data_IF_354791690646
#
_entry.id   IF_354791690646
#
_cell.length_a   1.000
_cell.length_b   1.000
_cell.length_c   1.000
_cell.angle_alpha   90.00
_cell.angle_beta   90.00
_cell.angle_gamma   90.00
#
_symmetry.space_group_name_H-M   'P 1'
#
loop_
_entity.id
_entity.type
_entity.pdbx_description
1 polymer ?
#
# COMPACT_ATOMS: atom_id res chain seq x y z
N UNK A 1 1.83 17.12 72.99
CA UNK A 1 0.65 16.17 72.31
C UNK A 1 1.45 15.73 70.99
N UNK A 2 0.82 14.46 71.55
CA UNK A 2 1.74 12.97 70.18
C UNK A 2 0.63 13.36 69.10
N UNK A 3 1.50 13.48 67.54
CA UNK A 3 0.88 12.95 66.55
C UNK A 3 1.25 12.12 65.77
N UNK A 4 0.10 10.97 65.91
CA UNK A 4 0.63 9.90 65.56
C UNK A 4 0.44 9.53 63.81
N UNK A 5 1.32 9.39 63.05
CA UNK A 5 0.88 8.94 61.88
C UNK A 5 0.15 7.85 61.41
N UNK A 6 -0.72 7.83 60.44
CA UNK A 6 -1.90 7.15 60.19
C UNK A 6 -1.17 6.71 58.58
N UNK A 7 -0.85 5.25 58.36
CA UNK A 7 -0.10 5.08 57.06
C UNK A 7 -1.76 4.01 56.57
N UNK A 8 -2.71 4.85 55.61
CA UNK A 8 -3.35 4.45 54.99
C UNK A 8 -2.89 3.54 53.67
N UNK A 9 -2.88 1.93 53.95
CA UNK A 9 -2.98 0.97 52.28
C UNK A 9 -4.50 0.83 51.64
N UNK A 10 -4.34 2.04 50.53
CA UNK A 10 -4.73 1.68 49.49
C UNK A 10 -4.26 0.50 48.35
N UNK A 11 -5.35 -0.54 48.88
CA UNK A 11 -5.50 -1.66 48.22
C UNK A 11 -6.00 -1.55 46.86
N UNK A 12 -6.07 -1.56 45.63
CA UNK A 12 -6.19 -1.50 44.20
C UNK A 12 -7.65 -2.54 44.31
N UNK A 13 -8.86 -2.76 44.47
CA UNK A 13 -9.49 -3.76 43.74
C UNK A 13 -9.99 -3.32 42.22
N UNK A 14 -8.89 -3.45 41.40
CA UNK A 14 -10.15 -3.21 40.13
C UNK A 14 -11.10 -4.57 40.22
N UNK A 15 -12.20 -3.83 39.78
CA UNK A 15 -13.64 -4.46 39.50
C UNK A 15 -13.67 -4.45 37.91
N UNK A 16 -13.28 -5.94 37.49
CA UNK A 16 -13.50 -6.12 36.30
C UNK A 16 -15.15 -6.64 36.48
N UNK A 17 -15.59 -5.53 35.83
CA UNK A 17 -16.97 -5.99 34.98
C UNK A 17 -17.40 -7.11 34.33
N UNK A 18 -17.92 -7.90 34.11
CA UNK A 18 -18.25 -9.49 33.40
C UNK A 18 -18.82 -8.81 32.16
N UNK A 19 -18.38 -8.67 30.75
CA UNK A 19 -18.80 -8.89 29.73
C UNK A 19 -19.70 -9.95 29.86
N UNK A 20 -20.77 -9.56 29.66
CA UNK A 20 -22.33 -10.58 29.76
C UNK A 20 -22.24 -11.18 27.80
N UNK A 21 -22.10 -12.29 27.99
CA UNK A 21 -22.21 -12.76 26.73
C UNK A 21 -23.61 -12.72 26.41
N UNK A 22 -24.05 -12.39 25.40
CA UNK A 22 -25.21 -12.41 24.48
C UNK A 22 -25.67 -13.36 24.10
N UNK A 23 -26.56 -13.84 24.38
CA UNK A 23 -27.77 -15.42 24.26
C UNK A 23 -27.62 -15.22 22.69
N UNK A 24 -27.00 -16.55 21.30
CA UNK A 24 -27.03 -16.17 20.16
C UNK A 24 -25.78 -16.74 19.39
N UNK A 25 -24.91 -16.60 19.84
CA UNK A 25 -23.36 -16.87 19.54
C UNK A 25 -23.65 -18.96 19.28
N UNK A 26 -24.29 -19.37 18.32
CA UNK A 26 -23.42 -21.17 18.60
C UNK A 26 -22.08 -20.61 18.55
N UNK A 27 -21.79 -21.72 19.67
CA UNK A 27 -20.31 -22.46 19.57
C UNK A 27 -19.92 -23.22 18.89
N UNK A 28 -19.80 -22.59 17.09
CA UNK A 28 -19.35 -23.46 16.23
C UNK A 28 -17.63 -23.85 16.83
N UNK A 29 -17.22 -24.32 17.21
CA UNK A 29 -15.75 -24.83 17.45
C UNK A 29 -14.97 -24.51 16.25
N UNK A 30 -14.30 -23.51 15.75
CA UNK A 30 -13.63 -23.48 15.14
C UNK A 30 -12.43 -24.75 14.77
N UNK A 31 -13.12 -25.90 14.16
CA UNK A 31 -11.77 -26.50 14.18
C UNK A 31 -10.74 -26.04 13.79
N UNK A 32 -9.40 -25.51 14.34
CA UNK A 32 -8.36 -25.23 13.78
C UNK A 32 -7.22 -26.02 13.68
N UNK A 33 -7.57 -26.30 12.39
CA UNK A 33 -6.80 -27.96 11.41
C UNK A 33 -5.14 -26.79 11.98
N UNK A 34 -4.52 -27.87 11.96
CA UNK A 34 -3.19 -27.56 12.16
C UNK A 34 -2.59 -26.78 10.91
N UNK A 35 -1.99 -25.63 10.54
CA UNK A 35 -1.88 -24.96 9.84
C UNK A 35 -0.29 -25.25 9.77
N UNK A 36 -0.66 -26.25 8.39
CA UNK A 36 1.24 -25.98 7.84
C UNK A 36 1.99 -25.06 7.79
N UNK A 37 2.90 -24.66 8.70
CA UNK A 37 4.09 -23.40 8.56
C UNK A 37 4.69 -23.53 7.90
N UNK A 38 4.42 -22.75 6.45
CA UNK A 38 4.74 -22.04 5.70
C UNK A 38 6.39 -20.95 5.90
N UNK A 39 7.11 -21.90 6.78
CA UNK A 39 8.07 -21.28 6.96
C UNK A 39 9.60 -22.06 7.62
N UNK A 40 10.79 -21.79 6.66
CA UNK A 40 11.73 -21.50 7.13
C UNK A 40 12.84 -21.68 5.71
N UNK A 41 12.89 -20.76 4.88
CA UNK A 41 13.62 -20.39 3.34
C UNK A 41 14.84 -20.38 3.94
N UNK A 42 15.74 -21.56 3.74
CA UNK A 42 16.56 -21.43 3.49
C UNK A 42 17.48 -20.62 2.48
N UNK A 43 18.46 -19.42 1.92
CA UNK A 43 18.54 -18.77 0.89
C UNK A 43 17.98 -17.78 0.45
N UNK A 44 17.65 -17.60 -1.15
CA UNK A 44 16.86 -16.73 -1.62
C UNK A 44 15.50 -16.90 -2.57
N UNK A 45 15.30 -17.87 -1.20
CA UNK A 45 13.61 -18.55 -1.49
C UNK A 45 12.54 -17.30 -0.79
N UNK A 46 13.03 -16.72 -0.09
CA UNK A 46 12.50 -15.30 0.95
C UNK A 46 11.94 -14.61 -0.46
N UNK A 47 12.45 -14.46 -1.55
CA UNK A 47 11.94 -14.02 -2.94
C UNK A 47 10.47 -14.09 -3.38
N UNK A 48 10.01 -15.41 -3.16
CA UNK A 48 9.30 -15.96 -4.27
C UNK A 48 8.54 -17.04 -3.26
N UNK A 49 7.36 -16.67 -2.06
CA UNK A 49 6.94 -17.46 -1.28
C UNK A 49 6.69 -18.71 -2.22
N UNK A 50 6.65 -20.34 -1.96
CA UNK A 50 5.66 -20.87 -2.53
C UNK A 50 4.68 -20.75 -2.96
N UNK A 51 3.32 -20.89 -3.49
CA UNK A 51 2.40 -21.08 -3.93
C UNK A 51 1.61 -21.54 -2.75
N UNK A 52 0.35 -20.80 -2.01
CA UNK A 52 -0.19 -21.57 -0.98
C UNK A 52 -0.96 -22.67 -1.88
N UNK A 53 -1.09 -23.66 -1.44
CA UNK A 53 -2.60 -25.05 -2.52
C UNK A 53 -3.48 -24.48 -2.49
N UNK A 54 -4.10 -24.50 -3.32
CA UNK A 54 -5.68 -23.75 -3.80
C UNK A 54 -6.35 -24.36 -2.56
N UNK A 55 -7.28 -23.93 -1.90
CA UNK A 55 -8.45 -24.12 -0.72
C UNK A 55 -9.46 -25.36 -1.55
N UNK A 56 -9.21 -27.09 -0.41
CA UNK A 56 -10.08 -27.53 -1.15
C UNK A 56 -11.25 -27.24 -0.78
N UNK A 57 -12.43 -26.68 -1.79
CA UNK A 57 -13.72 -26.26 -1.37
C UNK A 57 -14.36 -26.73 -0.03
N UNK A 58 -14.64 -25.66 0.80
CA UNK A 58 -15.48 -25.97 2.37
C UNK A 58 -16.75 -27.29 1.80
N UNK A 59 -16.49 -28.47 2.04
CA UNK A 59 -17.34 -29.65 1.67
C UNK A 59 -18.52 -29.15 2.72
N UNK A 60 -19.38 -27.84 2.32
CA UNK A 60 -20.92 -28.10 2.63
C UNK A 60 -21.73 -29.56 1.89
N UNK A 61 -21.54 -30.83 2.60
CA UNK A 61 -22.30 -32.09 2.35
C UNK A 61 -23.79 -31.68 2.17
N UNK A 62 -24.12 -32.36 0.81
CA UNK A 62 -25.34 -32.42 0.57
C UNK A 62 -25.79 -31.93 -0.64
N UNK A 63 -26.07 -32.30 -2.02
CA UNK A 63 -26.88 -34.00 -2.33
C UNK A 63 -26.48 -34.38 -3.97
N UNK A 64 -26.06 -35.61 -4.00
CA UNK A 64 -25.48 -36.41 -5.23
C UNK A 64 -26.87 -36.37 -5.98
N UNK A 65 -26.60 -36.33 -7.71
CA UNK A 65 -27.70 -36.45 -8.92
C UNK A 65 -27.82 -35.04 -9.73
N UNK A 66 -27.78 -34.94 -10.40
CA UNK A 66 -26.94 -35.23 -11.86
C UNK A 66 -26.50 -34.75 -13.44
N UNK A 67 -25.26 -35.15 -13.76
CA UNK A 67 -24.93 -34.65 -15.17
C UNK A 67 -25.26 -33.16 -15.59
N UNK A 68 -23.38 -32.97 -15.92
CA UNK A 68 -22.81 -31.72 -17.31
C UNK A 68 -23.52 -30.32 -17.36
N UNK A 69 -22.79 -30.03 -15.75
CA UNK A 69 -22.73 -28.70 -15.88
C UNK A 69 -21.33 -28.14 -16.05
N UNK A 70 -20.57 -27.70 -16.74
CA UNK A 70 -19.60 -26.72 -17.41
C UNK A 70 -19.04 -26.81 -16.04
N UNK A 71 -18.10 -26.92 -15.33
CA UNK A 71 -17.22 -26.71 -14.33
C UNK A 71 -16.41 -25.61 -14.93
N UNK A 72 -17.05 -24.34 -14.21
CA UNK A 72 -16.39 -22.84 -14.24
C UNK A 72 -14.80 -23.11 -14.18
N UNK A 73 -13.95 -22.94 -14.62
CA UNK A 73 -12.48 -23.10 -14.93
C UNK A 73 -11.89 -21.70 -14.22
N UNK A 74 -12.66 -20.62 -13.73
CA UNK A 74 -12.67 -19.08 -13.49
C UNK A 74 -12.09 -19.08 -11.61
N UNK A 75 -11.27 -19.63 -11.98
CA UNK A 75 -9.97 -18.57 -10.80
C UNK A 75 -8.53 -19.23 -11.59
N UNK A 76 -8.23 -18.67 -12.58
CA UNK A 76 -6.81 -18.25 -13.28
C UNK A 76 -6.23 -17.47 -12.47
N UNK A 77 -5.90 -17.70 -11.61
CA UNK A 77 -4.33 -16.75 -10.76
C UNK A 77 -3.95 -15.91 -11.70
N UNK A 78 -3.97 -14.43 -11.27
CA UNK A 78 -3.10 -13.63 -12.21
C UNK A 78 -1.63 -13.72 -12.63
N UNK A 79 -1.69 -13.89 -13.75
CA UNK A 79 -0.20 -14.58 -14.49
C UNK A 79 0.97 -12.68 -13.99
N UNK A 80 2.07 -12.69 -14.05
CA UNK A 80 2.92 -11.33 -13.78
C UNK A 80 2.43 -10.32 -14.58
N UNK A 81 2.40 -10.59 -15.90
CA UNK A 81 1.79 -9.53 -16.63
C UNK A 81 0.38 -8.58 -16.01
N UNK A 82 -0.49 -9.30 -15.75
CA UNK A 82 -1.76 -8.49 -15.18
C UNK A 82 -1.06 -8.27 -13.95
N UNK A 83 -0.55 -9.16 -12.80
CA UNK A 83 0.10 -8.55 -11.86
C UNK A 83 0.34 -7.36 -11.95
N UNK A 84 1.75 -6.79 -12.70
CA UNK A 84 2.50 -5.47 -12.90
C UNK A 84 1.38 -4.59 -13.29
N UNK A 85 0.35 -4.88 -13.96
CA UNK A 85 -0.98 -4.22 -14.55
C UNK A 85 -1.56 -3.73 -13.67
N UNK A 86 -2.34 -4.17 -12.51
CA UNK A 86 -2.93 -4.76 -11.41
C UNK A 86 -1.93 -3.43 -10.54
N UNK A 87 -0.33 -3.54 -10.25
CA UNK A 87 0.44 -2.36 -9.15
C UNK A 87 0.68 -1.34 -10.24
N UNK A 88 0.67 -1.08 -11.31
CA UNK A 88 0.80 0.31 -11.92
C UNK A 88 -0.99 1.31 -11.76
N UNK A 89 -1.56 0.31 -11.96
CA UNK A 89 -2.93 0.40 -11.75
C UNK A 89 -3.00 1.08 -10.15
N UNK A 90 -3.17 0.50 -9.77
CA UNK A 90 -2.40 0.61 -8.21
C UNK A 90 -1.82 2.50 -7.75
N UNK A 91 -0.69 2.38 -8.30
CA UNK A 91 -0.28 3.80 -8.18
C UNK A 91 -0.34 4.69 -8.70
N UNK A 92 -1.28 4.26 -9.92
CA UNK A 92 -1.85 5.63 -10.99
C UNK A 92 -2.86 6.33 -10.36
N UNK A 93 -3.94 5.55 -9.34
CA UNK A 93 -4.82 5.73 -9.21
C UNK A 93 -4.99 6.07 -7.41
N UNK A 94 -3.97 6.09 -6.93
CA UNK A 94 -3.56 6.40 -5.56
C UNK A 94 -3.12 7.45 -4.94
N UNK A 95 -3.71 8.51 -4.60
CA UNK A 95 -3.09 10.26 -3.99
C UNK A 95 -2.59 9.66 -2.68
N UNK A 96 -2.74 9.28 -1.75
CA UNK A 96 -1.67 8.71 -0.73
C UNK A 96 -0.98 7.67 -0.52
N UNK A 97 -0.28 8.10 0.51
CA UNK A 97 0.97 6.53 0.51
C UNK A 97 1.71 6.72 1.60
N UNK A 98 2.04 5.31 2.85
CA UNK A 98 2.86 5.68 3.97
C UNK A 98 4.15 5.92 3.70
N UNK A 99 4.99 6.84 3.61
CA UNK A 99 6.15 6.61 3.46
C UNK A 99 6.82 6.59 4.72
N UNK A 100 7.90 5.21 4.65
CA UNK A 100 8.63 4.73 5.83
C UNK A 100 10.04 5.35 5.69
N UNK A 101 10.66 5.63 7.05
CA UNK A 101 12.16 6.20 7.32
C UNK A 101 12.68 5.72 8.58
N UNK A 102 14.17 5.50 8.37
CA UNK A 102 14.57 5.77 9.86
C UNK A 102 14.93 6.71 10.41
N UNK A 103 14.99 6.83 11.53
CA UNK A 103 15.52 7.73 12.34
C UNK A 103 17.30 8.05 12.05
N UNK A 104 18.04 8.76 11.89
CA UNK A 104 19.21 9.09 11.49
C UNK A 104 20.39 8.83 12.62
N UNK A 105 21.31 8.77 12.38
CA UNK A 105 22.26 8.38 13.23
C UNK A 105 23.05 10.04 13.93
N UNK A 106 23.04 9.44 15.51
CA UNK A 106 23.02 10.88 16.08
C UNK A 106 21.77 11.61 16.44
N UNK A 107 20.55 10.94 15.98
CA UNK A 107 19.08 11.97 16.28
C UNK A 107 19.09 12.46 18.14
N UNK A 108 18.45 13.18 18.10
CA UNK A 108 18.56 14.09 19.43
C UNK A 108 18.34 12.94 20.60
N UNK A 109 17.10 12.25 20.38
CA UNK A 109 16.85 10.37 21.16
C UNK A 109 17.79 10.04 20.48
N UNK A 110 18.83 9.66 21.16
CA UNK A 110 19.40 7.96 21.12
C UNK A 110 18.66 6.99 20.86
N UNK A 111 17.50 6.45 21.69
CA UNK A 111 16.79 5.76 21.74
C UNK A 111 16.43 5.10 20.54
N UNK A 112 16.21 6.58 19.38
CA UNK A 112 15.15 6.40 18.06
C UNK A 112 15.94 5.54 17.17
N UNK A 113 17.71 5.85 17.39
CA UNK A 113 18.22 5.38 16.11
C UNK A 113 18.46 3.87 15.51
N UNK A 114 18.04 4.42 14.30
CA UNK A 114 17.56 3.33 13.39
C UNK A 114 15.99 2.58 13.42
N UNK A 115 15.01 3.44 14.31
CA UNK A 115 14.14 2.91 14.58
C UNK A 115 12.96 3.31 13.11
N UNK A 116 12.34 2.37 12.29
CA UNK A 116 11.69 3.20 11.22
C UNK A 116 10.67 4.00 11.93
N UNK A 117 9.80 4.88 11.59
CA UNK A 117 8.60 5.55 11.25
C UNK A 117 7.92 5.66 10.09
N UNK A 118 6.62 5.46 9.70
CA UNK A 118 5.69 5.49 8.57
C UNK A 118 4.88 6.46 8.73
N UNK A 119 4.62 7.24 7.88
CA UNK A 119 4.09 8.81 7.57
C UNK A 119 3.27 8.14 6.72
N UNK A 120 1.58 8.99 6.83
CA UNK A 120 0.97 9.00 5.61
C UNK A 120 1.92 10.64 4.79
N UNK A 121 2.07 10.43 3.39
CA UNK A 121 2.21 11.45 2.61
C UNK A 121 1.87 11.57 1.36
N UNK A 122 1.22 12.72 0.45
CA UNK A 122 0.28 12.78 -0.81
C UNK A 122 1.22 12.40 -1.83
N UNK A 123 0.91 12.00 -2.90
CA UNK A 123 1.48 11.18 -3.86
C UNK A 123 0.91 11.45 -5.15
N UNK A 124 1.31 11.46 -6.42
CA UNK A 124 0.99 11.34 -7.87
C UNK A 124 1.66 10.92 -8.69
N UNK A 125 0.67 10.08 -9.69
CA UNK A 125 1.84 9.44 -10.91
C UNK A 125 1.92 10.06 -12.22
N UNK A 126 1.84 10.76 -11.78
CA UNK A 126 2.11 12.15 -12.87
C UNK A 126 2.48 11.88 -14.41
N UNK A 127 3.54 10.94 -14.02
CA UNK A 127 3.89 10.05 -15.54
C UNK A 127 3.71 9.03 -15.91
N UNK A 128 2.27 8.34 -15.20
CA UNK A 128 1.44 7.36 -15.71
C UNK A 128 0.83 7.16 -16.79
N UNK A 129 0.72 8.80 -17.24
CA UNK A 129 -0.46 9.26 -18.42
C UNK A 129 0.34 9.46 -19.71
N UNK A 130 -0.37 9.10 -20.68
CA UNK A 130 0.28 8.55 -21.78
C UNK A 130 0.32 10.49 -22.71
N UNK A 131 -0.55 10.93 -22.12
CA UNK A 131 -0.62 12.70 -23.23
C UNK A 131 0.72 13.54 -22.11
N UNK A 132 0.81 13.16 -20.50
CA UNK A 132 2.08 13.79 -20.06
C UNK A 132 3.41 14.03 -20.69
N UNK A 133 3.52 13.63 -21.78
CA UNK A 133 5.23 13.38 -22.41
C UNK A 133 6.04 14.11 -21.97
N UNK A 134 5.79 15.64 -21.34
CA UNK A 134 6.69 16.49 -20.41
C UNK A 134 7.17 15.78 -19.12
N UNK A 135 6.08 15.26 -18.14
CA UNK A 135 6.23 14.85 -17.04
C UNK A 135 7.11 13.54 -17.35
N UNK A 136 6.81 12.67 -18.21
CA UNK A 136 7.03 11.70 -18.24
C UNK A 136 8.97 11.42 -18.54
N UNK A 137 9.18 13.15 -19.15
CA UNK A 137 11.08 13.17 -19.34
C UNK A 137 11.45 13.64 -18.05
N UNK A 138 10.58 13.94 -17.35
CA UNK A 138 11.21 15.05 -15.61
C UNK A 138 11.65 13.84 -14.76
N UNK A 139 10.03 12.96 -14.61
CA UNK A 139 9.78 11.74 -13.72
C UNK A 139 10.45 10.60 -13.98
N UNK A 140 10.31 10.24 -15.06
CA UNK A 140 10.10 9.04 -15.40
C UNK A 140 9.49 8.23 -15.22
N UNK A 141 8.89 7.04 -16.02
CA UNK A 141 7.13 6.33 -15.80
C UNK A 141 7.16 5.52 -14.83
N UNK A 142 6.71 5.68 -14.05
CA UNK A 142 6.45 5.11 -12.49
C UNK A 142 7.05 5.12 -11.19
N UNK A 143 7.29 6.37 -11.43
CA UNK A 143 8.16 7.02 -10.47
C UNK A 143 7.12 8.20 -9.66
N UNK A 144 6.68 8.10 -8.51
CA UNK A 144 5.55 9.34 -8.30
C UNK A 144 6.42 10.72 -7.80
N UNK A 145 5.72 11.61 -8.05
CA UNK A 145 5.85 13.00 -7.72
C UNK A 145 5.17 13.20 -6.03
N UNK A 146 5.91 13.88 -5.33
CA UNK A 146 5.86 14.14 -4.25
C UNK A 146 6.44 15.79 -4.10
N UNK A 147 5.30 16.30 -2.83
CA UNK A 147 5.67 17.45 -2.75
C UNK A 147 6.39 17.66 -1.06
N UNK A 148 7.56 17.76 -1.08
CA UNK A 148 8.08 17.33 0.35
C UNK A 148 8.40 18.83 1.18
N UNK A 149 7.95 18.82 2.51
CA UNK A 149 8.12 19.74 3.34
C UNK A 149 9.40 19.47 3.79
N UNK A 150 10.47 20.48 3.96
CA UNK A 150 11.08 20.56 4.56
C UNK A 150 11.43 20.60 6.26
N UNK A 151 9.77 20.65 7.00
CA UNK A 151 9.54 20.58 7.97
C UNK A 151 9.15 18.96 8.62
N UNK A 152 8.73 18.12 7.36
CA UNK A 152 8.49 16.84 7.95
C UNK A 152 9.59 16.15 8.12
N UNK A 153 9.42 15.17 9.69
CA UNK A 153 10.00 13.58 9.66
C UNK A 153 10.86 12.74 8.77
N UNK A 154 9.55 12.70 7.75
CA UNK A 154 9.91 12.02 6.90
C UNK A 154 11.01 12.38 5.86
N UNK A 155 10.87 13.80 5.23
CA UNK A 155 11.92 14.38 4.50
C UNK A 155 13.16 14.71 5.21
N UNK A 156 13.38 15.05 6.50
CA UNK A 156 14.67 15.20 7.51
C UNK A 156 15.06 14.10 7.50
N UNK A 157 14.25 13.11 7.37
CA UNK A 157 15.17 11.66 7.82
C UNK A 157 16.03 11.11 6.34
N UNK A 158 15.49 11.36 5.14
CA UNK A 158 16.08 11.06 4.02
C UNK A 158 17.25 12.02 4.26
N UNK A 159 17.47 13.25 4.39
CA UNK A 159 18.04 14.74 4.27
C UNK A 159 19.39 13.98 4.72
N UNK A 160 19.20 13.25 6.04
CA UNK A 160 20.20 13.17 6.72
C UNK A 160 20.26 11.65 6.46
N UNK A 161 20.27 10.83 5.15
CA UNK A 161 20.82 9.85 5.00
C UNK A 161 19.80 8.75 4.86
N UNK A 162 18.82 8.59 5.65
CA UNK A 162 17.68 7.59 5.60
C UNK A 162 17.06 6.98 4.44
N UNK A 163 17.30 5.91 4.25
CA UNK A 163 16.76 4.82 3.04
C UNK A 163 14.86 5.35 3.47
N UNK A 164 14.07 5.40 2.41
CA UNK A 164 12.77 5.50 2.03
C UNK A 164 12.42 4.36 1.33
N UNK A 165 11.16 3.63 1.72
CA UNK A 165 10.35 2.97 0.85
C UNK A 165 8.41 3.78 0.73
N UNK A 166 8.16 3.50 -0.03
CA UNK A 166 6.62 3.72 0.24
C UNK A 166 5.53 2.36 -0.32
N UNK A 167 4.48 2.85 0.40
CA UNK A 167 3.24 1.58 0.52
C UNK A 167 2.08 2.38 0.29
N UNK A 168 1.68 1.59 -0.84
CA UNK A 168 -0.07 1.71 -0.72
C UNK A 168 -1.02 0.21 -0.62
N UNK A 169 -1.86 0.84 0.04
CA UNK A 169 -2.95 0.04 0.06
C UNK A 169 -4.41 0.17 -0.43
N UNK A 170 -4.85 -0.85 -1.13
CA UNK A 170 -6.34 -0.60 -1.56
C UNK A 170 -7.56 -1.18 0.00
N UNK A 171 -7.58 -0.90 1.31
CA UNK A 171 -8.50 -1.41 1.85
C UNK A 171 -9.31 -0.51 2.15
N UNK A 172 -9.27 0.88 1.57
CA UNK A 172 -10.46 1.40 1.57
C UNK A 172 -11.88 1.34 0.59
N UNK A 173 -11.50 0.72 -0.34
CA UNK A 173 -12.19 -0.61 -1.21
C UNK A 173 -13.05 -1.94 -0.31
N UNK A 174 -12.76 -1.82 0.72
CA UNK A 174 -13.07 -3.42 1.34
C UNK A 174 -14.50 -3.28 2.04
N UNK A 175 -15.28 -4.44 2.02
CA UNK A 175 -16.67 -4.44 2.40
C UNK A 175 -16.82 -5.83 2.78
N UNK A 176 -18.12 -5.90 3.45
CA UNK A 176 -18.37 -7.08 4.04
C UNK A 176 -19.43 -7.92 3.01
N UNK A 177 -18.45 -9.31 3.01
CA UNK A 177 -19.20 -10.15 1.78
C UNK A 177 -21.10 -10.22 2.12
N UNK A 178 -21.56 -10.48 0.83
CA UNK A 178 -23.10 -10.47 0.95
C UNK A 178 -23.48 -12.00 1.70
N UNK A 179 -24.70 -12.29 1.84
CA UNK A 179 -24.87 -13.71 2.53
C UNK A 179 -24.47 -14.76 1.25
N UNK A 180 -23.88 -15.92 1.57
CA UNK A 180 -23.92 -16.87 0.40
C UNK A 180 -22.75 -16.56 -0.54
N UNK A 181 -21.70 -15.31 -0.38
CA UNK A 181 -20.53 -15.20 -0.97
C UNK A 181 -19.54 -15.46 -0.04
N UNK A 182 -18.24 -15.86 -1.34
CA UNK A 182 -16.96 -16.12 0.12
C UNK A 182 -16.76 -15.11 0.83
N UNK A 183 -16.59 -15.47 2.27
CA UNK A 183 -16.47 -14.74 3.70
C UNK A 183 -14.91 -13.97 3.19
N UNK A 184 -14.02 -14.35 2.43
CA UNK A 184 -13.02 -14.13 2.11
C UNK A 184 -12.86 -12.79 1.19
N UNK A 185 -13.92 -12.76 0.41
CA UNK A 185 -14.11 -11.84 -0.44
C UNK A 185 -14.07 -10.15 -0.35
N UNK A 186 -13.57 -9.56 -0.89
CA UNK A 186 -13.53 -7.80 -0.36
C UNK A 186 -12.85 -7.87 0.91
N UNK A 187 -12.55 -8.47 1.43
CA UNK A 187 -11.68 -8.55 3.03
C UNK A 187 -10.83 -7.28 2.69
N UNK A 188 -9.86 -6.51 3.53
CA UNK A 188 -9.02 -5.81 3.91
C UNK A 188 -7.70 -6.84 2.68
N UNK A 189 -7.46 -7.84 4.08
CA UNK A 189 -6.37 -9.21 3.38
C UNK A 189 -6.55 -9.22 2.25
N UNK A 190 -7.65 -9.74 1.43
CA UNK A 190 -7.65 -10.20 0.30
C UNK A 190 -7.48 -8.91 -1.16
N UNK A 191 -7.50 -7.54 -0.56
CA UNK A 191 -7.30 -6.79 -1.14
C UNK A 191 -5.75 -6.01 -1.77
N UNK A 192 -5.40 -5.79 -2.37
CA UNK A 192 -3.84 -5.54 -3.20
C UNK A 192 -3.10 -4.37 -2.25
N UNK A 193 -1.82 -4.86 -2.31
CA UNK A 193 -1.00 -3.50 -1.23
C UNK A 193 0.09 -3.77 -2.69
N UNK A 194 1.06 -2.26 -2.45
CA UNK A 194 1.98 -2.13 -2.76
C UNK A 194 3.38 -1.75 -1.75
N UNK A 195 4.41 -2.32 -2.22
CA UNK A 195 5.75 -1.30 -1.58
C UNK A 195 6.69 -1.32 -2.41
N UNK A 196 7.01 0.40 -2.56
CA UNK A 196 8.05 0.71 -3.83
C UNK A 196 9.22 1.12 -2.84
N UNK A 197 10.31 0.55 -3.14
CA UNK A 197 11.74 0.75 -2.30
C UNK A 197 12.30 1.75 -3.70
N UNK A 198 13.28 2.50 -2.81
CA UNK A 198 13.98 3.38 -3.45
C UNK A 198 15.04 5.11 -2.85
N UNK A 199 14.94 5.74 -3.78
CA UNK A 199 15.42 7.15 -3.06
C UNK A 199 14.86 8.34 -3.64
N UNK A 200 14.47 9.60 -2.99
CA UNK A 200 14.22 10.95 -3.47
C UNK A 200 15.45 11.16 -4.02
N UNK A 201 14.99 11.99 -5.41
CA UNK A 201 15.87 13.24 -5.85
C UNK A 201 14.46 14.70 -6.26
N UNK A 202 15.34 15.45 -5.42
CA UNK A 202 14.78 16.74 -5.61
C UNK A 202 14.53 17.02 -7.05
N UNK A 203 13.80 17.64 -7.69
CA UNK A 203 13.47 18.65 -8.71
C UNK A 203 13.86 20.24 -8.81
N UNK A 204 14.76 20.62 -8.75
CA UNK A 204 15.10 21.64 -8.19
C UNK A 204 14.06 22.90 -9.24
N UNK A 205 13.54 23.78 -8.47
CA UNK A 205 12.61 25.08 -9.59
C UNK A 205 13.19 25.88 -10.18
N UNK A 206 14.69 26.35 -10.17
CA UNK A 206 15.52 25.96 -11.36
C UNK A 206 15.61 25.53 -12.24
N UNK A 207 15.84 24.46 -12.56
CA UNK A 207 16.00 23.46 -13.88
C UNK A 207 14.56 22.86 -14.44
N UNK A 208 13.55 23.88 -13.99
CA UNK A 208 12.32 23.81 -14.41
C UNK A 208 12.15 25.09 -15.70
N UNK A 209 11.66 24.67 -16.52
CA UNK A 209 10.91 25.99 -17.32
C UNK A 209 9.61 26.26 -16.78
N UNK A 210 9.04 27.31 -17.12
CA UNK A 210 7.88 27.64 -16.78
C UNK A 210 6.67 26.96 -17.44
N UNK A 211 6.66 26.22 -18.21
CA UNK A 211 6.11 25.14 -18.63
C UNK A 211 5.58 24.01 -18.10
N UNK A 212 7.23 23.72 -17.80
CA UNK A 212 6.87 22.19 -16.82
C UNK A 212 6.80 22.37 -15.68
N UNK A 213 7.15 23.45 -14.88
CA UNK A 213 6.22 23.86 -13.36
C UNK A 213 5.05 23.85 -13.66
N UNK A 214 4.16 24.61 -14.22
CA UNK A 214 2.87 24.00 -14.62
C UNK A 214 2.56 23.05 -15.05
N UNK A 215 3.36 22.03 -15.64
CA UNK A 215 2.38 20.72 -15.49
C UNK A 215 2.58 20.06 -14.68
N UNK A 216 3.90 20.37 -13.78
CA UNK A 216 4.13 19.60 -12.14
C UNK A 216 3.08 19.75 -11.11
N UNK A 217 2.54 21.29 -11.40
CA UNK A 217 1.66 21.54 -10.46
C UNK A 217 0.45 21.19 -11.01
N UNK A 218 0.28 20.89 -12.36
CA UNK A 218 -1.37 20.98 -12.36
C UNK A 218 -1.77 19.53 -12.19
N UNK A 219 -0.95 18.72 -12.76
CA UNK A 219 -1.02 17.18 -12.41
C UNK A 219 -0.99 16.89 -10.64
N UNK A 220 0.08 17.66 -10.39
CA UNK A 220 0.24 17.09 -8.55
C UNK A 220 -1.71 17.85 -8.06
N UNK A 221 -1.92 19.02 -8.53
CA UNK A 221 -3.31 19.65 -7.47
C UNK A 221 -4.23 19.23 -8.33
N UNK A 222 -4.65 18.41 -9.09
CA UNK A 222 -5.51 17.46 -9.99
C UNK A 222 -6.12 16.16 -9.08
N UNK A 223 -4.54 15.64 -8.00
CA UNK A 223 -4.63 14.94 -6.91
C UNK A 223 -5.40 15.46 -5.86
N UNK A 224 -4.70 16.53 -5.31
CA UNK A 224 -4.72 17.58 -4.33
C UNK A 224 -4.91 18.33 -4.57
N UNK A 225 -5.87 19.47 -4.55
CA UNK A 225 -6.56 20.78 -5.20
C UNK A 225 -6.45 21.41 -3.74
N UNK A 226 -5.73 20.88 -2.38
CA UNK A 226 -5.96 21.71 -0.85
C UNK A 226 -4.35 22.28 -1.15
N UNK A 227 -3.67 21.50 -2.08
CA UNK A 227 -2.35 21.81 -1.89
C UNK A 227 -1.45 22.92 -2.62
N UNK A 228 -2.39 24.01 -3.24
CA UNK A 228 -2.44 24.94 -3.84
C UNK A 228 -2.12 26.29 -3.43
N UNK A 229 -2.05 25.93 -1.77
CA UNK A 229 -2.02 27.37 -0.33
C UNK A 229 -0.56 26.90 -0.05
N UNK A 230 0.44 25.67 -0.97
CA UNK A 230 1.73 25.39 0.07
C UNK A 230 2.22 24.89 -1.02
N UNK A 231 2.52 25.16 -2.86
CA UNK A 231 3.24 24.43 -3.25
C UNK A 231 4.79 24.97 -3.10
N UNK A 232 5.81 24.05 -3.58
CA UNK A 232 7.00 24.86 -3.77
C UNK A 232 7.15 25.86 -4.11
N UNK A 233 7.90 27.19 -3.62
CA UNK A 233 8.01 28.17 -4.43
C UNK A 233 7.67 29.57 -4.20
N UNK A 234 5.90 28.81 -3.26
CA UNK A 234 5.07 29.67 -2.86
C UNK A 234 5.22 30.55 -1.52
N UNK A 235 5.74 32.07 -1.92
CA UNK A 235 5.88 33.17 -0.56
C UNK A 235 4.59 32.71 0.42
N UNK A 236 3.61 32.55 0.31
CA UNK A 236 2.69 32.36 1.10
C UNK A 236 2.36 31.11 1.76
N UNK A 237 3.33 30.01 1.57
CA UNK A 237 3.53 28.61 1.75
C UNK A 237 3.46 28.74 3.21
N UNK A 238 2.86 27.49 4.12
CA UNK A 238 3.53 27.78 6.04
C UNK A 238 4.69 27.20 6.13
N UNK A 239 5.19 26.42 5.30
CA UNK A 239 6.52 25.94 5.33
C UNK A 239 7.34 26.06 4.00
N UNK A 240 8.40 25.53 3.96
CA UNK A 240 9.42 25.38 2.40
C UNK A 240 9.14 24.09 2.31
N UNK A 241 9.03 23.64 1.46
CA UNK A 241 8.68 22.79 0.24
C UNK A 241 9.62 22.36 -1.09
N UNK A 242 9.96 21.74 -1.53
CA UNK A 242 10.04 21.17 -2.48
C UNK A 242 9.70 19.83 -3.42
N UNK A 243 9.74 20.10 -4.94
CA UNK A 243 9.03 19.31 -5.66
C UNK A 243 10.19 17.99 -5.54
N UNK A 244 9.87 16.66 -5.50
CA UNK A 244 10.61 15.62 -5.14
C UNK A 244 9.61 14.45 -6.35
N UNK A 245 10.79 13.51 -7.11
CA UNK A 245 10.55 12.21 -7.84
C UNK A 245 11.02 10.82 -6.57
N UNK A 246 10.15 10.11 -6.39
CA UNK A 246 10.28 9.02 -5.56
C UNK A 246 10.80 8.02 -7.13
N UNK A 247 12.09 7.83 -6.95
CA UNK A 247 12.71 6.90 -7.91
C UNK A 247 12.81 5.24 -7.79
N UNK A 248 11.80 4.77 -8.19
CA UNK A 248 10.93 3.54 -8.22
C UNK A 248 12.74 2.20 -8.26
N UNK A 249 13.13 2.09 -7.78
CA UNK A 249 14.37 0.65 -7.36
C UNK A 249 13.79 -0.34 -7.76
N UNK A 250 12.61 -1.06 -6.90
CA UNK A 250 12.15 -1.85 -6.69
C UNK A 250 10.80 -1.56 -5.77
N UNK A 251 9.83 -3.27 -6.59
CA UNK A 251 8.54 -3.27 -6.13
C UNK A 251 8.16 -4.36 -5.31
N UNK A 252 7.33 -4.66 -4.26
CA UNK A 252 6.80 -6.00 -4.23
C UNK A 252 5.44 -5.62 -3.76
N UNK A 253 4.33 -6.53 -4.52
CA UNK A 253 3.03 -6.87 -4.47
C UNK A 253 2.75 -8.10 -3.96
N UNK A 254 1.72 -7.30 -3.39
CA UNK A 254 0.56 -8.22 -2.54
C UNK A 254 -1.30 -7.82 -3.03
N UNK A 255 -1.17 -8.93 -4.01
CA UNK A 255 -2.18 -8.76 -5.01
C UNK A 255 -3.72 -9.33 -3.82
N UNK A 256 -3.34 -10.31 -2.76
CA UNK A 256 -4.21 -10.70 -1.82
C UNK A 256 -4.33 -12.13 -1.27
N UNK A 257 -4.89 -12.92 -0.86
CA UNK A 257 -4.82 -13.96 -0.90
C UNK A 257 -3.74 -15.16 -1.44
N UNK A 258 -2.26 -15.80 -1.27
CA UNK A 258 -1.72 -16.61 -1.93
C UNK A 258 -1.99 -17.37 -2.90
N UNK A 259 -3.56 -17.96 -2.68
CA UNK A 259 -3.97 -19.03 -3.12
C UNK A 259 -5.16 -18.63 -4.25
N UNK A 260 -5.55 -17.10 -4.75
CA UNK A 260 -5.83 -16.32 -5.39
C UNK A 260 -4.99 -15.45 -6.21
N UNK A 261 -4.00 -14.83 -5.54
CA UNK A 261 -3.19 -13.77 -6.33
C UNK A 261 -1.74 -13.98 -5.75
N UNK A 262 -0.72 -13.30 -6.58
CA UNK A 262 0.60 -13.26 -6.67
C UNK A 262 0.89 -12.21 -5.43
N UNK A 263 2.61 -12.72 -4.87
CA UNK A 263 2.62 -12.32 -4.17
C UNK A 263 4.28 -12.03 -4.22
N UNK A 264 5.28 -11.12 -4.33
CA UNK A 264 6.29 -11.06 -4.68
C UNK A 264 7.06 -10.14 -5.23
N UNK A 265 7.99 -9.96 -5.55
CA UNK A 265 8.93 -8.76 -6.57
C UNK A 265 8.21 -8.38 -8.13
N UNK A 266 8.22 -7.68 -7.88
CA UNK A 266 7.89 -7.33 -9.62
C UNK A 266 9.31 -7.07 -10.65
N UNK A 267 8.82 -7.09 -11.77
CA UNK A 267 10.43 -7.11 -12.62
C UNK A 267 10.26 -5.95 -13.02
N UNK A 268 11.42 -4.63 -12.61
CA UNK A 268 11.70 -3.34 -12.90
C UNK A 268 11.32 -2.95 -14.43
N UNK A 269 12.05 -3.86 -15.15
CA UNK A 269 12.16 -3.01 -16.66
C UNK A 269 10.55 -3.27 -17.24
N UNK A 270 9.90 -4.15 -16.74
CA UNK A 270 8.21 -4.13 -17.30
C UNK A 270 7.64 -3.03 -16.48
N UNK A 271 7.81 -3.00 -15.20
CA UNK A 271 7.24 -1.65 -14.37
C UNK A 271 7.53 -0.56 -15.23
N UNK A 272 8.90 -0.12 -15.58
CA UNK A 272 8.89 0.78 -16.03
C UNK A 272 8.37 1.33 -17.55
N UNK A 273 7.89 0.13 -18.23
CA UNK A 273 7.70 -0.07 -19.56
C UNK A 273 6.41 0.10 -19.80
N UNK A 274 4.97 -0.27 -18.56
CA UNK A 274 3.76 -0.23 -19.13
C UNK A 274 3.29 0.99 -19.04
N UNK A 275 2.19 0.93 -19.92
CA UNK A 275 1.76 2.41 -20.53
C UNK A 275 0.43 2.49 -19.77
N UNK A 276 -0.59 3.80 -20.01
CA UNK A 276 -1.91 4.19 -19.98
C UNK A 276 -2.96 3.25 -20.31
N UNK A 277 -2.46 3.07 -21.84
CA UNK A 277 -3.44 2.65 -22.99
C UNK A 277 -2.72 1.81 -23.77
N UNK A 278 -3.76 1.11 -23.91
CA UNK A 278 -3.51 -0.26 -24.94
C UNK A 278 -2.40 0.20 -26.24
N UNK A 279 -1.39 -0.25 -26.09
CA UNK A 279 -0.11 -0.18 -27.31
C UNK A 279 0.22 -1.54 -28.11
N UNK A 280 0.03 -1.71 -29.60
CA UNK A 280 0.67 -2.37 -30.51
C UNK A 280 0.17 -3.84 -29.87
N UNK A 281 -1.06 -4.13 -29.07
CA UNK A 281 -1.67 -5.43 -28.73
C UNK A 281 -1.16 -5.71 -27.11
N UNK A 282 -0.72 -4.14 -26.71
CA UNK A 282 0.01 -4.73 -25.23
C UNK A 282 -0.92 -4.17 -24.13
N UNK A 283 -1.55 -4.72 -23.16
CA UNK A 283 -2.62 -3.87 -22.69
C UNK A 283 -1.81 -2.45 -21.56
N UNK A 284 -2.41 -1.65 -21.75
CA UNK A 284 -2.15 -0.70 -20.32
C UNK A 284 -2.66 -0.53 -19.20
N UNK A 285 -2.29 0.02 -18.07
CA UNK A 285 -2.97 0.01 -16.66
C UNK A 285 -4.28 0.83 -16.52
N UNK A 286 -4.53 1.53 -17.76
CA UNK A 286 -6.33 1.45 -17.61
C UNK A 286 -7.11 1.02 -18.10
N UNK A 287 -6.47 -0.54 -18.79
CA UNK A 287 -7.29 -1.35 -19.24
C UNK A 287 -7.83 -2.51 -18.34
N UNK A 288 -7.28 -2.46 -17.28
CA UNK A 288 -7.53 -3.05 -16.01
C UNK A 288 -8.61 -2.31 -14.88
N UNK A 289 -9.08 -3.02 -13.77
CA UNK A 289 -9.75 -2.58 -12.99
C UNK A 289 -9.21 -3.20 -10.99
N UNK A 290 -8.99 -2.53 -10.48
CA UNK A 290 -8.87 -3.01 -9.11
C UNK A 290 -10.14 -3.58 -8.53
N UNK A 291 -9.82 -5.36 -7.63
CA UNK A 291 -11.00 -5.19 -6.86
C UNK A 291 -11.49 -4.09 -6.44
N UNK A 292 -13.12 -4.33 -6.50
CA UNK A 292 -14.24 -3.13 -6.42
C UNK A 292 -14.25 -2.10 -7.06
N UNK A 293 -13.10 -1.89 -7.87
CA UNK A 293 -12.94 -0.18 -8.56
C UNK A 293 -13.98 0.27 -9.08
N UNK A 294 -14.67 0.98 -8.62
CA UNK A 294 -16.21 1.94 -10.02
C UNK A 294 -17.20 1.52 -9.58
N UNK A 295 -17.34 0.38 -8.05
CA UNK A 295 -18.41 -0.07 -7.69
C UNK A 295 -18.44 1.32 -6.70
N UNK A 296 -19.60 1.83 -6.44
CA UNK A 296 -20.38 2.78 -5.55
C UNK A 296 -21.44 2.33 -5.18
#
# INVERSE_FOLDING_TARGET
>A
MSFVALILLLSFLASASPVGVRPGFRDEMIEVREQTRVGFFKGDAFYSPPFAPPRRGSQNKAHKEDEESASVSDMAFPDWATSHLLARRLLAVSSTAVLSTGFPKGYKDHTLEGVPIGLPDYIADCSAHDNNVALTKILGRGNPLLLALDIGTTFKNVKAGSNISLSIDWWHHSHVPGKGKDPLDGVPASLPRLSLLGHLEEIPLTSLSDEDQQAIEQCFLTSHPDSKYWLPGSPDSPHSGYWARFIVEKGFWVGGFGDRARIGWLDMDIWKAIKENSNDGKKGWADIRLPGEGEV
#
